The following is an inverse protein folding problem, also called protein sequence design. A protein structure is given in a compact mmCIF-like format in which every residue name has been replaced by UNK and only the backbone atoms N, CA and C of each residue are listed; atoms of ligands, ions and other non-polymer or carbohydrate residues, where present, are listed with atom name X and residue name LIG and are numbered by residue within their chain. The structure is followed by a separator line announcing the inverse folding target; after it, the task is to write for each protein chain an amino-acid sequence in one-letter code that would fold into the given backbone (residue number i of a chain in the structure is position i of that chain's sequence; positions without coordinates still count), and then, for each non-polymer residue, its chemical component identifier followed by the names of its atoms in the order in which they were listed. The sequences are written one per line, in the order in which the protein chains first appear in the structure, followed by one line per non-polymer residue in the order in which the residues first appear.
data_IF_283441292860
#
_entry.id   IF_283441292860
#
_cell.length_a   1.000
_cell.length_b   1.000
_cell.length_c   1.000
_cell.angle_alpha   90.00
_cell.angle_beta   90.00
_cell.angle_gamma   90.00
#
_symmetry.space_group_name_H-M   'P 1'
#
loop_
_entity.id
_entity.type
_entity.pdbx_description
1 polymer ?
#
# COMPACT_ATOMS: atom_id res chain seq x y z
N UNK A 1 -14.08 -28.87 49.54
CA UNK A 1 -15.61 -27.74 48.29
C UNK A 1 -14.24 -27.21 47.54
N UNK A 2 -14.64 -27.53 46.39
CA UNK A 2 -14.71 -26.50 45.07
C UNK A 2 -14.81 -25.12 45.28
N UNK A 3 -14.60 -23.90 45.08
CA UNK A 3 -14.49 -23.13 43.14
C UNK A 3 -13.45 -22.43 42.90
N UNK A 4 -12.34 -22.94 41.80
CA UNK A 4 -12.36 -22.21 40.28
C UNK A 4 -12.79 -20.89 40.23
N UNK A 5 -11.34 -19.97 40.21
CA UNK A 5 -11.82 -18.55 39.43
C UNK A 5 -9.82 -18.82 38.62
N UNK A 6 -10.59 -19.28 37.61
CA UNK A 6 -9.65 -19.28 36.08
C UNK A 6 -10.48 -19.16 35.32
N UNK A 7 -9.72 -17.96 34.89
CA UNK A 7 -10.20 -17.35 33.22
C UNK A 7 -11.13 -15.96 33.23
N UNK A 8 -9.86 -14.96 33.18
CA UNK A 8 -10.43 -13.37 32.56
C UNK A 8 -8.81 -13.19 32.10
N UNK A 9 -8.07 -13.78 31.30
CA UNK A 9 -7.08 -13.45 30.35
C UNK A 9 -6.87 -14.10 29.45
N UNK A 10 -7.58 -13.70 28.40
CA UNK A 10 -7.89 -14.19 26.58
C UNK A 10 -8.26 -13.38 26.01
N UNK A 11 -9.05 -12.27 26.06
CA UNK A 11 -9.97 -11.59 24.95
C UNK A 11 -8.90 -10.66 24.26
N UNK A 12 -8.25 -10.05 25.51
CA UNK A 12 -7.58 -8.84 24.64
C UNK A 12 -6.39 -9.43 23.70
N UNK A 13 -6.29 -10.43 23.65
CA UNK A 13 -4.85 -10.74 22.61
C UNK A 13 -5.48 -10.58 21.31
N UNK A 14 -6.70 -11.15 20.89
CA UNK A 14 -7.47 -10.98 19.65
C UNK A 14 -7.48 -9.72 18.60
N UNK A 15 -7.79 -8.54 19.53
CA UNK A 15 -7.24 -7.89 19.08
C UNK A 15 -6.46 -7.02 18.34
N UNK A 16 -4.93 -7.40 19.08
CA UNK A 16 -4.11 -6.82 18.55
C UNK A 16 -3.64 -7.45 17.15
N UNK A 17 -3.73 -8.55 17.28
CA UNK A 17 -3.54 -9.48 16.38
C UNK A 17 -4.03 -9.03 14.71
N UNK A 18 -5.42 -8.74 14.64
CA UNK A 18 -6.16 -8.23 13.73
C UNK A 18 -5.20 -6.70 12.90
N UNK A 19 -5.19 -6.21 14.07
CA UNK A 19 -4.55 -4.86 13.92
C UNK A 19 -3.67 -4.67 12.41
N UNK A 20 -3.01 -5.70 12.82
CA UNK A 20 -1.46 -6.01 11.84
C UNK A 20 -1.66 -6.23 10.24
N UNK A 21 -2.68 -6.90 10.41
CA UNK A 21 -2.80 -7.39 9.09
C UNK A 21 -3.83 -6.18 7.92
N UNK A 22 -4.11 -5.42 8.55
CA UNK A 22 -4.46 -4.40 7.65
C UNK A 22 -3.38 -3.28 7.48
N UNK A 23 -2.14 -3.47 7.98
CA UNK A 23 -1.34 -2.37 8.19
C UNK A 23 -0.73 -1.99 6.68
N UNK A 24 -0.71 -0.29 6.77
CA UNK A 24 -0.25 -0.21 5.33
C UNK A 24 1.38 0.05 5.21
N UNK A 25 1.98 0.37 4.01
CA UNK A 25 3.30 0.14 3.95
C UNK A 25 4.10 1.22 4.64
N UNK A 26 3.27 2.69 5.10
CA UNK A 26 3.99 3.50 6.14
C UNK A 26 4.63 2.84 7.25
N UNK A 27 5.42 3.56 7.92
CA UNK A 27 5.68 3.43 9.29
C UNK A 27 5.06 4.40 9.82
N UNK A 28 5.14 4.41 11.49
CA UNK A 28 4.50 5.37 12.53
C UNK A 28 3.18 5.33 12.07
N UNK A 29 1.94 6.01 12.51
CA UNK A 29 0.83 6.56 12.63
C UNK A 29 -0.09 6.14 11.26
N UNK A 30 0.24 6.15 10.40
CA UNK A 30 -0.39 6.17 9.10
C UNK A 30 -0.56 4.65 8.98
N UNK A 31 0.50 3.72 9.38
CA UNK A 31 0.42 2.15 9.23
C UNK A 31 -0.73 1.81 9.89
N UNK A 32 -1.37 2.43 10.85
CA UNK A 32 -2.76 1.67 11.21
C UNK A 32 -3.95 2.60 10.71
N UNK A 33 -4.10 3.20 9.80
CA UNK A 33 -5.23 4.32 9.07
C UNK A 33 -6.45 3.64 8.55
N UNK A 34 -6.08 2.15 7.51
CA UNK A 34 -6.95 1.31 7.64
C UNK A 34 -7.15 0.18 8.51
N UNK A 35 -6.70 -0.27 9.71
CA UNK A 35 -6.99 -0.89 10.42
C UNK A 35 -8.18 -0.08 11.87
N UNK A 36 -7.55 0.85 11.76
CA UNK A 36 -8.47 1.83 12.36
C UNK A 36 -9.98 2.24 12.21
N UNK A 37 -10.29 2.55 10.55
CA UNK A 37 -11.19 2.59 9.38
C UNK A 37 -11.95 1.45 10.21
N UNK A 38 -11.13 0.20 9.92
CA UNK A 38 -12.03 -0.97 9.62
C UNK A 38 -12.87 -1.25 11.27
N UNK A 39 -11.78 -0.92 12.25
CA UNK A 39 -12.72 -1.08 13.87
C UNK A 39 -13.62 -0.21 13.89
N UNK A 40 -13.89 0.87 13.57
CA UNK A 40 -14.85 2.26 13.70
C UNK A 40 -16.29 1.46 12.76
N UNK A 41 -16.14 1.28 11.37
CA UNK A 41 -16.79 0.50 10.59
C UNK A 41 -17.46 -0.68 11.59
N UNK A 42 -16.79 -1.84 12.18
CA UNK A 42 -16.94 -2.98 13.03
C UNK A 42 -17.73 -2.53 13.77
N UNK A 43 -17.60 -1.40 14.77
CA UNK A 43 -18.55 -0.84 15.75
C UNK A 43 -19.66 -0.71 16.01
N UNK A 44 -19.83 -0.06 14.12
CA UNK A 44 -20.95 0.38 13.59
C UNK A 44 -21.79 -0.36 13.23
N UNK A 45 -21.61 -1.90 13.31
CA UNK A 45 -21.98 -3.62 12.64
C UNK A 45 -21.76 -3.54 11.19
N UNK A 46 -21.53 -2.19 10.27
CA UNK A 46 -21.85 -2.28 9.06
C UNK A 46 -20.37 -3.41 8.22
N UNK A 47 -19.74 -3.83 9.01
CA UNK A 47 -18.70 -5.03 8.61
C UNK A 47 -18.12 -5.69 9.89
N UNK A 48 -17.41 -6.89 9.82
CA UNK A 48 -16.73 -6.98 10.76
C UNK A 48 -15.74 -7.05 11.04
N UNK A 49 -14.53 -6.92 12.31
CA UNK A 49 -13.03 -6.96 12.19
C UNK A 49 -12.10 -7.53 10.91
N UNK A 50 -12.75 -8.39 10.61
CA UNK A 50 -11.90 -9.35 9.29
C UNK A 50 -12.69 -9.06 8.10
N UNK A 51 -13.00 -7.91 7.61
CA UNK A 51 -13.63 -7.80 6.09
C UNK A 51 -12.77 -8.64 5.21
N UNK A 52 -13.23 -8.89 3.71
CA UNK A 52 -12.51 -8.75 2.58
C UNK A 52 -12.23 -7.20 2.22
N UNK A 53 -10.35 -6.60 1.98
CA UNK A 53 -10.51 -5.46 1.98
C UNK A 53 -10.00 -5.73 0.12
N UNK A 54 -10.27 -5.24 -0.58
CA UNK A 54 -10.69 -4.99 -2.32
C UNK A 54 -10.19 -3.47 -2.60
N UNK A 55 -8.77 -4.25 -3.11
CA UNK A 55 -7.80 -3.15 -3.92
C UNK A 55 -8.24 -2.95 -5.04
N UNK A 56 -8.81 -1.79 -6.27
CA UNK A 56 -8.77 -2.14 -7.44
C UNK A 56 -9.06 -2.97 -8.05
N UNK A 57 -10.24 -3.72 -7.11
CA UNK A 57 -10.96 -5.19 -7.55
C UNK A 57 -10.09 -5.92 -7.32
N UNK A 58 -8.78 -6.19 -6.71
CA UNK A 58 -8.21 -7.18 -6.02
C UNK A 58 -8.66 -7.42 -4.68
N UNK A 59 -8.86 -8.75 -4.60
CA UNK A 59 -9.11 -9.18 -3.44
C UNK A 59 -8.28 -9.51 -2.31
N UNK A 60 -8.19 -9.21 -1.19
CA UNK A 60 -7.03 -9.27 -0.26
C UNK A 60 -7.92 -10.50 1.02
N UNK A 61 -8.23 -11.42 1.33
CA UNK A 61 -9.06 -11.51 2.58
C UNK A 61 -7.74 -11.81 3.85
N UNK A 62 -8.94 -11.84 4.88
CA UNK A 62 -7.86 -11.65 6.10
C UNK A 62 -6.90 -12.83 6.47
N UNK A 63 -7.12 -13.88 6.07
CA UNK A 63 -6.22 -14.97 5.98
C UNK A 63 -5.18 -15.08 5.33
N UNK A 64 -5.02 -14.41 3.91
CA UNK A 64 -4.05 -13.40 2.54
C UNK A 64 -2.91 -12.98 3.36
N UNK A 65 -3.63 -11.90 4.38
CA UNK A 65 -3.06 -10.66 5.03
C UNK A 65 -1.74 -11.38 6.03
N UNK A 66 -2.01 -12.46 6.59
CA UNK A 66 -1.14 -13.00 7.27
C UNK A 66 0.26 -13.47 6.46
N UNK A 67 0.55 -13.59 5.56
CA UNK A 67 1.14 -14.45 4.51
C UNK A 67 2.01 -13.41 3.41
N UNK A 68 1.17 -12.39 3.92
CA UNK A 68 1.70 -10.65 3.25
C UNK A 68 1.17 -9.37 3.46
N UNK A 69 1.99 -8.42 3.49
CA UNK A 69 1.75 -7.04 4.05
C UNK A 69 0.72 -6.63 2.36
N UNK A 70 -0.08 -5.58 3.39
CA UNK A 70 -1.41 -5.46 1.80
C UNK A 70 -0.06 -4.28 1.43
N UNK A 71 -0.09 -3.83 -0.31
CA UNK A 71 0.85 -3.45 -0.93
C UNK A 71 0.01 -2.01 -1.71
N UNK A 72 -0.31 -1.19 0.69
CA UNK A 72 -1.11 -0.13 -0.18
C UNK A 72 -0.08 0.91 1.21
N UNK A 73 -0.36 2.31 0.06
CA UNK A 73 0.36 3.28 0.85
C UNK A 73 -1.34 4.28 1.62
N UNK A 74 -1.33 5.28 2.20
CA UNK A 74 -2.20 6.36 2.70
C UNK A 74 -2.40 7.02 1.65
N UNK A 75 -1.21 7.58 1.14
CA UNK A 75 -1.37 8.95 0.22
C UNK A 75 -1.99 8.02 -0.82
N UNK A 76 -1.87 6.91 -1.53
CA UNK A 76 -2.70 6.28 -2.64
C UNK A 76 -4.05 5.98 -2.27
N UNK A 77 -4.74 6.46 -0.78
CA UNK A 77 -5.83 6.06 -0.68
C UNK A 77 -6.90 7.57 -0.96
N UNK A 78 -7.94 7.28 -2.00
CA UNK A 78 -8.71 8.41 -2.53
C UNK A 78 -9.93 7.75 -1.94
N UNK A 79 -10.44 6.61 -1.79
CA UNK A 79 -11.79 6.20 -1.35
C UNK A 79 -11.72 4.87 -0.32
N UNK A 80 -12.48 4.57 0.34
CA UNK A 80 -13.15 3.73 0.96
C UNK A 80 -14.63 3.70 1.10
N UNK A 81 -14.78 2.67 1.01
CA UNK A 81 -16.58 1.86 1.29
C UNK A 81 -16.68 1.01 1.47
N UNK A 82 -17.51 0.46 2.54
CA UNK A 82 -17.27 -0.69 3.09
C UNK A 82 -19.01 -0.87 2.04
N UNK A 83 -19.03 -1.97 1.82
CA UNK A 83 -20.49 -2.83 1.21
C UNK A 83 -21.07 -3.58 2.29
N UNK A 84 -22.41 -3.38 2.55
CA UNK A 84 -23.18 -4.09 3.62
C UNK A 84 -22.53 -5.76 3.24
N UNK A 85 -23.07 -6.42 4.41
CA UNK A 85 -22.93 -8.44 4.28
C UNK A 85 -23.70 -8.85 3.27
N UNK A 86 -25.39 -8.18 3.13
CA UNK A 86 -25.63 -8.43 2.27
C UNK A 86 -25.38 -8.45 0.84
N UNK A 87 -24.96 -7.28 0.57
CA UNK A 87 -24.69 -6.73 -0.71
C UNK A 87 -23.07 -8.15 -0.91
N UNK A 88 -22.44 -7.46 0.13
CA UNK A 88 -21.20 -8.67 -0.28
C UNK A 88 -21.47 -9.79 -0.25
N UNK A 89 -22.14 -10.40 0.76
CA UNK A 89 -22.23 -11.83 0.30
C UNK A 89 -22.47 -12.62 -0.83
N UNK A 90 -23.67 -11.79 -1.76
CA UNK A 90 -24.24 -11.98 -2.94
C UNK A 90 -23.08 -11.91 -3.92
N UNK A 91 -21.92 -10.60 -3.83
CA UNK A 91 -20.92 -10.93 -4.81
C UNK A 91 -19.44 -11.61 -4.68
N UNK A 92 -19.13 -12.11 -3.26
CA UNK A 92 -17.96 -12.70 -2.67
C UNK A 92 -18.37 -13.89 -2.03
N UNK A 93 -19.52 -14.44 -1.81
CA UNK A 93 -20.28 -15.68 -1.43
C UNK A 93 -19.81 -15.50 0.31
N UNK A 94 -19.18 -16.58 0.96
CA UNK A 94 -19.22 -17.05 2.39
C UNK A 94 -18.51 -16.12 2.54
N UNK A 95 -17.07 -15.50 1.95
CA UNK A 95 -16.10 -14.13 2.39
C UNK A 95 -16.43 -13.18 2.76
N UNK A 96 -17.87 -13.04 2.25
CA UNK A 96 -18.62 -12.10 2.36
C UNK A 96 -19.37 -11.45 3.47
N UNK A 97 -19.61 -12.32 4.66
CA UNK A 97 -20.19 -12.20 5.25
C UNK A 97 -19.34 -11.47 6.40
N UNK A 98 -18.23 -11.12 6.27
CA UNK A 98 -17.36 -10.45 7.27
C UNK A 98 -17.34 -8.92 6.77
N UNK A 99 -18.06 -8.80 5.70
CA UNK A 99 -18.34 -7.36 4.88
C UNK A 99 -17.04 -7.15 4.06
N UNK A 100 -17.35 -6.24 3.18
CA UNK A 100 -16.50 -6.00 1.78
C UNK A 100 -16.16 -4.68 2.02
N UNK A 101 -14.69 -4.00 2.12
CA UNK A 101 -14.01 -2.67 2.11
C UNK A 101 -13.59 -3.00 1.15
N UNK A 102 -13.90 -1.53 -0.08
CA UNK A 102 -13.98 -1.66 -1.30
C UNK A 102 -12.89 -0.20 -1.48
N UNK A 103 -11.80 0.01 -1.71
CA UNK A 103 -10.32 0.81 -1.46
C UNK A 103 -10.36 1.12 -3.18
N UNK A 104 -10.81 2.52 -3.36
CA UNK A 104 -10.26 3.09 -4.95
C UNK A 104 -8.75 3.51 -4.54
N UNK A 105 -7.84 3.68 -5.40
CA UNK A 105 -6.55 4.48 -5.30
C UNK A 105 -6.27 5.62 -6.30
N UNK A 106 -5.43 6.10 -6.42
CA UNK A 106 -4.91 6.87 -7.26
C UNK A 106 -4.40 6.25 -8.30
N UNK A 107 -4.32 6.85 -9.79
CA UNK A 107 -3.75 6.57 -10.87
C UNK A 107 -2.63 5.86 -10.87
N UNK A 108 -1.95 7.35 -10.38
CA UNK A 108 -0.08 7.63 -9.61
C UNK A 108 0.14 6.45 -9.00
N UNK A 109 1.49 5.77 -9.60
CA UNK A 109 1.81 4.93 -8.69
C UNK A 109 2.59 5.48 -7.28
N UNK A 110 2.88 5.05 -6.11
CA UNK A 110 3.19 6.06 -4.89
C UNK A 110 4.68 4.98 -4.77
N UNK A 111 5.99 5.57 -4.90
CA UNK A 111 7.15 5.37 -4.58
C UNK A 111 7.69 5.85 -2.95
N UNK A 112 7.56 5.17 -2.17
CA UNK A 112 7.92 5.16 -0.56
C UNK A 112 9.29 4.79 -0.30
N UNK A 113 9.75 5.96 0.41
CA UNK A 113 11.18 5.44 0.80
C UNK A 113 11.08 4.98 2.48
N UNK A 114 12.37 3.93 2.79
CA UNK A 114 12.35 3.12 4.03
C UNK A 114 12.82 4.50 5.36
N UNK A 115 11.71 6.06 5.86
CA UNK A 115 12.01 6.67 6.05
C UNK A 115 10.78 5.93 7.31
N UNK A 116 11.03 6.80 8.35
CA UNK A 116 10.35 6.55 9.82
C UNK A 116 9.19 7.69 10.25
N UNK A 117 9.33 8.78 9.25
CA UNK A 117 9.03 10.25 9.23
C UNK A 117 8.54 10.33 7.55
N UNK A 118 7.81 11.84 7.79
CA UNK A 118 7.30 12.33 6.71
C UNK A 118 8.35 12.09 5.53
N UNK A 119 9.62 11.93 5.35
CA UNK A 119 11.16 11.93 4.23
C UNK A 119 10.60 10.45 3.46
N UNK A 120 9.47 9.79 4.00
CA UNK A 120 9.19 8.74 3.11
C UNK A 120 8.30 8.61 1.86
N UNK A 121 7.89 10.21 2.16
CA UNK A 121 6.65 10.83 0.81
C UNK A 121 7.92 11.67 -0.35
N UNK A 122 9.10 11.75 -0.31
CA UNK A 122 10.29 12.38 -0.28
C UNK A 122 10.04 12.06 -2.02
N UNK A 123 10.03 10.93 -2.32
CA UNK A 123 10.02 10.95 -3.78
C UNK A 123 8.69 11.01 -4.52
N UNK A 124 7.53 10.57 -3.79
CA UNK A 124 6.01 10.89 -4.53
C UNK A 124 5.94 12.17 -4.69
N UNK A 125 6.41 13.33 -3.97
CA UNK A 125 6.35 15.12 -3.99
C UNK A 125 7.36 15.18 -5.21
N UNK A 126 8.26 14.86 -5.20
CA UNK A 126 9.36 14.75 -6.56
C UNK A 126 9.53 14.54 -7.90
N UNK A 127 8.46 13.34 -8.11
CA UNK A 127 8.28 12.76 -9.72
C UNK A 127 6.39 12.99 -9.57
N UNK A 128 5.94 13.77 -9.25
CA UNK A 128 4.41 14.09 -8.93
C UNK A 128 4.04 14.77 -10.49
N UNK A 129 4.90 15.69 -10.31
CA UNK A 129 4.58 16.76 -11.60
C UNK A 129 4.84 16.00 -13.39
N UNK A 130 6.05 15.19 -13.31
CA UNK A 130 6.71 14.16 -14.34
C UNK A 130 5.08 13.33 -14.63
N UNK A 131 4.31 13.25 -13.39
CA UNK A 131 3.18 11.96 -14.56
C UNK A 131 1.96 13.05 -14.24
N UNK A 132 1.91 14.40 -13.58
CA UNK A 132 0.88 15.09 -14.43
C UNK A 132 0.97 15.76 -15.62
N UNK A 133 2.23 15.93 -15.91
CA UNK A 133 2.56 16.14 -17.40
C UNK A 133 2.57 14.79 -18.41
N UNK A 134 1.99 13.65 -17.89
CA UNK A 134 2.64 12.87 -18.95
C UNK A 134 4.10 12.29 -19.55
N UNK A 135 4.97 12.71 -18.75
CA UNK A 135 6.33 12.73 -19.20
C UNK A 135 6.94 11.46 -19.05
N UNK A 136 6.18 10.19 -18.03
CA UNK A 136 6.41 9.13 -17.82
C UNK A 136 5.06 8.76 -17.53
N UNK A 137 5.34 6.88 -17.89
CA UNK A 137 3.73 6.25 -17.81
C UNK A 137 3.76 5.78 -16.17
N UNK A 138 2.75 5.48 -16.37
CA UNK A 138 2.45 4.95 -14.83
C UNK A 138 2.67 3.69 -14.25
N UNK A 139 3.72 2.96 -15.19
CA UNK A 139 4.85 2.10 -14.75
C UNK A 139 6.28 2.37 -15.16
N UNK A 140 6.82 3.20 -14.68
CA UNK A 140 8.10 3.87 -15.40
C UNK A 140 9.08 2.83 -14.89
N UNK A 141 10.35 3.12 -15.52
CA UNK A 141 11.29 2.36 -14.82
C UNK A 141 12.33 2.93 -13.60
N UNK A 142 12.56 2.03 -13.04
CA UNK A 142 13.35 3.30 -11.72
C UNK A 142 14.80 2.50 -12.03
N UNK A 143 15.58 3.18 -12.40
CA UNK A 143 16.83 3.32 -12.03
C UNK A 143 17.87 3.66 -10.53
N UNK A 144 18.91 3.03 -10.51
CA UNK A 144 19.24 3.17 -8.73
C UNK A 144 20.82 3.23 -8.69
N UNK A 145 21.56 4.24 -9.56
CA UNK A 145 22.83 4.11 -9.34
C UNK A 145 23.58 3.48 -10.95
N UNK A 146 22.48 3.71 -11.94
CA UNK A 146 22.35 2.87 -13.04
C UNK A 146 21.96 1.59 -13.22
N UNK A 147 21.94 1.25 -12.38
CA UNK A 147 21.12 -0.65 -11.96
C UNK A 147 19.64 -0.05 -12.30
N UNK A 148 18.58 -0.79 -13.37
CA UNK A 148 17.29 -1.07 -13.11
C UNK A 148 16.56 -1.73 -12.05
N UNK A 149 16.09 -1.32 -11.16
CA UNK A 149 15.65 -1.59 -10.10
C UNK A 149 14.24 -2.62 -10.66
N UNK A 150 14.14 -3.93 -10.53
CA UNK A 150 12.85 -4.56 -10.31
C UNK A 150 11.68 -4.51 -9.25
N UNK A 151 10.38 -4.35 -9.94
CA UNK A 151 9.22 -4.00 -8.87
C UNK A 151 7.78 -4.69 -9.28
N UNK A 152 6.76 -5.10 -8.58
CA UNK A 152 5.56 -5.52 -9.24
C UNK A 152 4.79 -4.41 -9.62
N UNK A 153 5.01 -4.31 -11.10
CA UNK A 153 4.19 -2.93 -11.52
C UNK A 153 2.98 -3.14 -11.72
N UNK A 154 2.09 -4.30 -11.22
CA UNK A 154 0.44 -4.72 -10.80
C UNK A 154 0.50 -3.68 -9.45
N UNK A 155 1.04 -3.17 -8.68
CA UNK A 155 0.54 -2.58 -7.09
C UNK A 155 0.85 -1.21 -7.86
N UNK A 156 0.29 -0.60 -7.32
CA UNK A 156 0.13 1.34 -7.18
C UNK A 156 1.34 1.40 -5.93
N UNK A 157 1.41 1.26 -4.77
CA UNK A 157 2.48 1.63 -3.85
C UNK A 157 3.52 0.36 -3.80
N UNK A 158 4.75 1.07 -4.14
CA UNK A 158 5.85 0.11 -4.04
C UNK A 158 6.96 1.04 -3.01
N UNK A 159 7.57 0.02 -2.38
CA UNK A 159 8.83 0.72 -1.07
C UNK A 159 9.80 0.51 -1.94
N UNK A 160 10.97 1.54 -1.98
CA UNK A 160 12.37 1.27 -2.63
C UNK A 160 13.22 1.00 -1.80
N UNK A 161 14.05 0.66 -1.75
CA UNK A 161 15.35 0.11 -0.13
C UNK A 161 16.38 1.02 -0.10
N UNK A 162 16.11 2.32 0.03
CA UNK A 162 16.51 3.51 0.15
C UNK A 162 16.11 4.36 1.42
N UNK A 163 16.79 4.81 1.98
CA UNK A 163 16.39 6.28 2.52
C UNK A 163 16.41 7.69 2.24
N UNK A 164 16.06 8.44 2.62
CA UNK A 164 15.99 9.69 1.87
C UNK A 164 17.59 10.58 2.02
N UNK A 165 18.18 10.01 3.27
CA UNK A 165 19.49 10.54 3.52
C UNK A 165 20.74 10.15 2.43
N UNK A 166 20.66 8.90 2.41
CA UNK A 166 21.79 8.65 0.87
C UNK A 166 20.80 8.73 -0.49
N UNK A 167 20.22 9.69 -0.60
CA UNK A 167 20.31 10.50 -2.04
C UNK A 167 20.40 11.55 -2.34
N UNK A 168 21.55 11.50 -3.18
CA UNK A 168 22.23 12.98 -3.78
C UNK A 168 21.32 13.35 -4.60
N UNK A 169 20.96 12.78 -5.44
CA UNK A 169 19.79 13.43 -6.81
C UNK A 169 18.97 12.32 -7.03
N UNK A 170 17.40 13.10 -7.89
CA UNK A 170 16.78 12.41 -8.77
C UNK A 170 16.46 13.19 -9.56
N UNK A 171 16.33 12.42 -10.84
CA UNK A 171 15.98 12.97 -12.12
C UNK A 171 15.13 11.89 -13.08
N UNK A 172 14.29 13.19 -13.59
CA UNK A 172 13.35 12.09 -14.66
C UNK A 172 13.57 11.91 -16.30
N UNK A 173 13.52 10.89 -16.79
CA UNK A 173 13.39 10.56 -18.30
C UNK A 173 12.60 10.70 -18.33
N UNK A 174 12.26 11.71 -19.73
CA UNK A 174 10.62 11.61 -20.36
C UNK A 174 11.07 10.37 -21.05
N UNK A 175 9.35 9.85 -21.55
CA UNK A 175 9.39 8.82 -22.38
C UNK A 175 10.45 8.79 -23.77
N UNK A 176 10.35 9.59 -24.34
CA UNK A 176 11.37 10.03 -25.49
C UNK A 176 12.69 9.13 -25.16
N UNK A 177 13.18 10.52 -24.16
CA UNK A 177 14.75 10.00 -23.94
C UNK A 177 15.30 8.95 -23.16
N UNK A 178 14.03 8.19 -22.65
CA UNK A 178 14.36 6.70 -21.84
C UNK A 178 14.50 5.57 -22.77
N UNK A 179 13.85 5.75 -23.85
CA UNK A 179 14.36 5.11 -25.22
C UNK A 179 15.30 4.88 -25.81
N UNK A 180 15.87 5.89 -26.31
CA UNK A 180 17.24 6.30 -26.18
C UNK A 180 18.42 5.97 -25.66
N UNK A 181 18.07 5.84 -24.15
CA UNK A 181 19.15 4.70 -22.96
C UNK A 181 18.74 3.62 -22.86
N UNK A 182 17.34 3.36 -22.53
CA UNK A 182 17.66 1.67 -21.79
C UNK A 182 16.91 0.94 -22.63
N UNK A 183 16.50 2.07 -24.53
CA UNK A 183 15.87 0.80 -25.21
C UNK A 183 14.44 0.77 -25.87
N UNK A 184 13.78 -0.13 -26.71
CA UNK A 184 12.32 0.42 -27.05
C UNK A 184 11.43 -0.48 -26.31
N UNK A 185 12.16 -1.12 -25.67
CA UNK A 185 11.11 -1.88 -24.35
C UNK A 185 10.74 -1.24 -23.12
N UNK A 186 11.05 -0.14 -22.77
CA UNK A 186 10.93 1.23 -22.10
C UNK A 186 10.45 1.97 -21.69
N UNK A 187 9.19 2.82 -23.37
CA UNK A 187 8.76 3.40 -23.38
C UNK A 187 7.98 4.15 -22.07
N UNK A 188 8.50 3.95 -20.83
CA UNK A 188 7.54 4.40 -19.54
C UNK A 188 7.80 5.56 -19.26
N UNK A 189 9.69 6.16 -19.58
CA UNK A 189 10.05 6.94 -18.76
C UNK A 189 10.73 6.44 -17.91
N UNK A 190 11.70 7.40 -17.08
CA UNK A 190 12.46 6.34 -16.26
C UNK A 190 13.09 7.41 -15.06
N UNK A 191 12.57 7.21 -13.99
CA UNK A 191 13.19 7.54 -12.75
C UNK A 191 14.66 7.27 -12.41
N UNK A 192 15.83 7.90 -12.58
CA UNK A 192 17.34 7.92 -12.12
C UNK A 192 17.18 7.96 -10.84
N UNK A 193 17.50 7.60 -9.90
CA UNK A 193 17.90 8.25 -8.42
C UNK A 193 19.41 7.78 -8.13
N UNK A 194 20.46 8.44 -7.75
CA UNK A 194 21.78 8.66 -7.20
C UNK A 194 21.77 8.67 -6.26
N UNK A 195 22.71 7.79 -6.06
CA UNK A 195 23.01 7.71 -4.10
C UNK A 195 24.21 8.45 -4.04
N UNK A 196 24.34 8.89 -2.66
CA UNK A 196 25.68 9.46 -2.19
C UNK A 196 26.73 8.08 -1.87
N UNK A 197 28.00 8.21 -2.73
CA UNK A 197 28.73 6.86 -2.37
C UNK A 197 29.09 6.77 -0.95
N UNK A 198 29.13 5.87 -0.20
CA UNK A 198 29.51 5.89 0.90
C UNK A 198 30.76 5.66 0.54
#
# INVERSE_FOLDING_TARGET
MKKVFLGIISILSFSIYSQNRYELLENGKEKLFLSDSISKMAESGLITNQPIVVVNGKPFRFQDLEKQKLPLSKIAIVKVVAIDKKTATSIYGHFGEAGVLIITTSKTKIFLLQNEDESTYYLVDKIKTAFEKDEIADSPLIVIDGVPFKYDKTLNSIVLPLKKEIISDVNILNKSSSNVIYGKDEVFGAIIITTTKQ
#
